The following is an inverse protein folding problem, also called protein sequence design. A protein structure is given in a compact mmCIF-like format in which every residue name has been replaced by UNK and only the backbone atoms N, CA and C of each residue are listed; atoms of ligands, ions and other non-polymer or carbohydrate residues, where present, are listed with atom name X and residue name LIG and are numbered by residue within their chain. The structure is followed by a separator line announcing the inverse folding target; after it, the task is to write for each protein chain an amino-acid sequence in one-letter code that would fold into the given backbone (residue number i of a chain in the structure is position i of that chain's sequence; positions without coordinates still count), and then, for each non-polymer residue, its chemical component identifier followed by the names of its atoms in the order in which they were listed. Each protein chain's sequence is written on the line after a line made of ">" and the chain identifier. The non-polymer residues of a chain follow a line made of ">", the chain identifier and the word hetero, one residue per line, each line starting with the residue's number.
data_IF_170282786581
#
_entry.id   IF_170282786581
#
_cell.length_a   1.000
_cell.length_b   1.000
_cell.length_c   1.000
_cell.angle_alpha   90.00
_cell.angle_beta   90.00
_cell.angle_gamma   90.00
#
_symmetry.space_group_name_H-M   'P 1'
#
loop_
_entity.id
_entity.type
_entity.pdbx_description
1 polymer ?
#
# COMPACT_ATOMS: atom_id res chain seq x y z
N UNK A 1 37.24 -23.05 -10.68
CA UNK A 1 37.21 -21.80 -9.58
C UNK A 1 35.40 -21.38 -9.31
N UNK A 2 35.32 -21.63 -8.04
CA UNK A 2 33.82 -21.31 -7.62
C UNK A 2 33.08 -19.93 -8.28
N UNK A 3 32.05 -19.43 -8.31
CA UNK A 3 31.73 -17.71 -8.26
C UNK A 3 31.95 -17.17 -7.50
N UNK A 4 33.11 -16.36 -7.69
CA UNK A 4 33.38 -15.32 -6.57
C UNK A 4 32.03 -14.79 -6.06
N UNK A 5 31.46 -14.57 -4.96
CA UNK A 5 29.98 -14.25 -4.61
C UNK A 5 30.46 -12.00 -4.26
N UNK A 6 29.71 -11.89 -5.61
CA UNK A 6 29.89 -10.68 -5.88
C UNK A 6 29.19 -9.53 -4.65
N UNK A 7 30.07 -8.90 -4.13
CA UNK A 7 29.65 -8.22 -2.93
C UNK A 7 28.21 -7.78 -3.30
N UNK A 8 27.39 -7.67 -2.39
CA UNK A 8 25.85 -6.73 -2.50
C UNK A 8 26.34 -5.36 -2.48
N UNK A 9 25.76 -5.09 -3.06
CA UNK A 9 25.62 -3.46 -3.40
C UNK A 9 24.65 -2.83 -1.99
N UNK A 10 24.99 -1.54 -1.64
CA UNK A 10 23.84 -0.61 -0.42
C UNK A 10 22.78 -1.34 -0.82
N UNK A 11 22.16 -0.60 -1.51
CA UNK A 11 20.79 -0.76 -2.34
C UNK A 11 20.22 -2.53 -1.80
N UNK A 12 20.70 -3.35 -2.39
CA UNK A 12 20.54 -4.87 -2.33
C UNK A 12 20.51 -5.45 -0.61
N UNK A 13 21.52 -4.89 -0.17
CA UNK A 13 21.44 -5.01 1.65
C UNK A 13 20.78 -4.69 2.17
N UNK A 14 20.09 -2.96 2.00
CA UNK A 14 19.11 -2.43 2.30
C UNK A 14 17.27 -3.53 1.89
N UNK A 15 17.32 -3.40 0.24
CA UNK A 15 15.93 -4.33 -0.07
C UNK A 15 16.17 -5.50 0.68
N UNK A 16 16.79 -6.58 0.86
CA UNK A 16 17.12 -7.82 1.39
C UNK A 16 16.48 -7.84 3.24
N UNK A 17 16.96 -6.92 3.90
CA UNK A 17 17.09 -6.55 5.26
C UNK A 17 15.48 -5.95 5.80
N UNK A 18 15.20 -4.89 4.60
CA UNK A 18 13.59 -4.13 4.59
C UNK A 18 12.85 -5.37 4.38
N UNK A 19 12.69 -6.39 3.70
CA UNK A 19 12.14 -7.10 2.86
C UNK A 19 11.58 -8.12 3.80
N UNK A 20 9.94 -7.92 4.39
CA UNK A 20 9.36 -9.16 5.47
C UNK A 20 8.61 -10.18 4.06
N UNK A 21 9.39 -11.16 4.35
CA UNK A 21 8.52 -12.59 3.50
C UNK A 21 7.43 -13.14 3.92
N UNK A 22 6.76 -12.47 5.07
CA UNK A 22 5.70 -12.80 5.35
C UNK A 22 4.26 -12.15 4.88
N UNK A 23 4.59 -10.79 4.18
CA UNK A 23 4.24 -9.86 3.28
C UNK A 23 3.19 -10.42 2.67
N UNK A 24 4.21 -11.09 1.91
CA UNK A 24 3.77 -11.84 0.55
C UNK A 24 2.45 -13.06 0.88
N UNK A 25 2.89 -13.70 1.98
CA UNK A 25 1.93 -14.96 2.30
C UNK A 25 0.61 -14.00 2.73
N UNK A 26 0.95 -13.15 3.32
CA UNK A 26 -0.81 -12.48 3.97
C UNK A 26 -1.30 -12.28 3.22
N UNK A 27 -0.80 -11.19 2.05
CA UNK A 27 -1.61 -10.39 0.83
C UNK A 27 -2.38 -12.44 -0.19
N UNK A 28 -1.64 -13.48 -0.42
CA UNK A 28 -1.78 -14.54 -0.40
C UNK A 28 -2.92 -14.47 0.17
N UNK A 29 -2.79 -15.48 1.37
CA UNK A 29 -3.92 -15.71 2.11
C UNK A 29 -5.33 -14.51 2.41
N UNK A 30 -5.30 -13.47 2.43
CA UNK A 30 -6.29 -12.57 1.61
C UNK A 30 -6.91 -12.89 0.31
N UNK A 31 -6.05 -12.88 -0.33
CA UNK A 31 -6.77 -13.05 -1.73
C UNK A 31 -7.40 -14.31 -1.94
N UNK A 32 -7.42 -15.48 -1.08
CA UNK A 32 -7.67 -16.86 -1.08
C UNK A 32 -9.16 -16.79 -0.36
N UNK A 33 -9.17 -16.19 0.96
CA UNK A 33 -10.09 -15.75 1.65
C UNK A 33 -11.42 -14.87 1.11
N UNK A 34 -10.90 -13.79 0.17
CA UNK A 34 -12.04 -13.25 -0.49
C UNK A 34 -12.23 -13.92 -1.81
N UNK A 35 -11.53 -14.97 -2.23
CA UNK A 35 -12.37 -15.79 -3.28
C UNK A 35 -13.03 -16.89 -3.11
N UNK A 36 -13.21 -17.41 -1.92
CA UNK A 36 -13.56 -18.19 -0.71
C UNK A 36 -15.12 -17.34 -0.57
N UNK A 37 -15.15 -16.32 -0.23
CA UNK A 37 -16.26 -15.64 0.46
C UNK A 37 -17.04 -15.08 -1.27
N UNK A 38 -16.50 -15.13 -2.29
CA UNK A 38 -16.91 -14.44 -3.33
C UNK A 38 -17.54 -15.42 -4.37
N UNK A 39 -16.56 -17.16 -4.57
CA UNK A 39 -17.53 -18.19 -4.59
C UNK A 39 -18.50 -18.59 -3.81
N UNK A 40 -18.44 -18.68 -2.65
CA UNK A 40 -19.89 -18.66 -1.74
C UNK A 40 -21.10 -17.54 -2.16
N UNK A 41 -20.79 -16.66 -2.28
CA UNK A 41 -21.87 -15.58 -2.45
C UNK A 41 -22.35 -16.22 -3.78
N UNK A 42 -21.64 -16.02 -4.72
CA UNK A 42 -21.91 -16.43 -6.57
C UNK A 42 -22.68 -17.91 -6.57
N UNK A 43 -22.48 -19.02 -5.80
CA UNK A 43 -22.85 -20.39 -5.54
C UNK A 43 -24.10 -20.09 -5.05
N UNK A 44 -24.79 -19.38 -3.64
CA UNK A 44 -25.83 -19.53 -3.05
C UNK A 44 -26.66 -17.77 -3.99
N UNK A 45 -26.24 -17.16 -4.76
CA UNK A 45 -27.17 -16.25 -5.67
C UNK A 45 -27.56 -17.40 -6.68
N UNK A 46 -26.83 -18.04 -7.32
CA UNK A 46 -27.28 -18.67 -8.86
C UNK A 46 -28.32 -20.02 -8.50
N UNK A 47 -27.87 -20.54 -6.99
CA UNK A 47 -29.17 -21.40 -6.68
C UNK A 47 -30.03 -21.22 -6.16
N UNK A 48 -30.08 -19.77 -5.82
CA UNK A 48 -31.48 -19.20 -5.44
C UNK A 48 -32.40 -18.75 -6.58
N UNK A 49 -31.56 -18.77 -7.63
CA UNK A 49 -32.05 -17.72 -9.10
C UNK A 49 -32.74 -19.27 -9.69
N UNK A 50 -31.74 -20.40 -9.54
CA UNK A 50 -32.19 -21.86 -10.38
C UNK A 50 -33.54 -22.11 -9.61
N UNK A 51 -33.37 -22.12 -8.63
CA UNK A 51 -34.48 -22.53 -7.02
C UNK A 51 -35.67 -21.76 -7.39
N UNK A 52 -36.13 -21.03 -8.22
CA UNK A 52 -37.43 -19.91 -7.62
C UNK A 52 -38.09 -20.23 -9.26
N UNK A 53 -39.09 -20.07 -9.84
CA UNK A 53 -39.70 -20.15 -10.73
C UNK A 53 -39.92 -18.94 -11.35
N UNK A 54 -40.40 -18.63 -12.37
CA UNK A 54 -41.01 -17.03 -12.79
C UNK A 54 -42.20 -16.29 -11.91
N UNK A 55 -42.77 -17.18 -11.42
CA UNK A 55 -43.83 -17.43 -10.41
C UNK A 55 -43.44 -16.80 -9.13
N UNK A 56 -42.24 -17.17 -8.37
CA UNK A 56 -41.87 -17.40 -7.33
C UNK A 56 -41.55 -18.60 -6.61
N UNK A 57 -42.36 -19.53 -7.23
CA UNK A 57 -42.65 -20.59 -6.00
C UNK A 57 -41.18 -21.52 -6.30
N UNK A 58 -41.25 -22.34 -4.99
CA UNK A 58 -39.40 -22.96 -5.40
C UNK A 58 -39.85 -24.63 -6.11
N UNK A 59 -38.86 -24.51 -6.60
CA UNK A 59 -39.05 -25.82 -7.48
C UNK A 59 -37.40 -26.41 -7.13
N UNK A 60 -37.96 -27.96 -6.88
CA UNK A 60 -37.11 -29.28 -7.04
C UNK A 60 -35.69 -29.21 -7.54
N UNK A 61 -34.63 -28.89 -7.23
CA UNK A 61 -33.58 -28.83 -8.33
C UNK A 61 -33.28 -30.53 -8.23
N UNK A 62 -32.90 -31.16 -9.16
CA UNK A 62 -32.08 -32.41 -9.11
C UNK A 62 -30.35 -32.44 -9.08
N UNK A 63 -29.84 -33.41 -8.78
CA UNK A 63 -28.20 -33.13 -8.50
C UNK A 63 -27.78 -32.84 -10.01
N UNK A 64 -28.18 -33.09 -10.85
CA UNK A 64 -27.27 -32.50 -11.88
C UNK A 64 -28.03 -30.99 -12.42
N UNK A 65 -28.98 -30.58 -11.73
CA UNK A 65 -29.21 -28.94 -11.48
C UNK A 65 -28.27 -28.34 -10.77
N UNK A 66 -27.91 -29.15 -9.52
CA UNK A 66 -27.12 -28.70 -8.70
C UNK A 66 -25.69 -28.09 -9.43
N UNK A 67 -25.24 -29.52 -9.79
CA UNK A 67 -23.99 -29.05 -10.66
C UNK A 67 -23.78 -28.18 -11.49
N UNK A 68 -24.95 -27.90 -12.45
CA UNK A 68 -24.80 -26.76 -13.42
C UNK A 68 -25.07 -25.65 -12.76
N UNK A 69 -25.66 -25.64 -11.76
CA UNK A 69 -25.74 -24.16 -10.68
C UNK A 69 -24.54 -23.76 -9.98
N UNK A 70 -23.00 -24.53 -9.89
CA UNK A 70 -21.74 -24.87 -9.30
C UNK A 70 -20.93 -24.43 -10.84
N UNK A 71 -21.14 -24.66 -11.74
CA UNK A 71 -20.46 -23.89 -13.12
C UNK A 71 -20.65 -23.03 -13.53
N UNK A 72 -22.15 -22.30 -13.57
CA UNK A 72 -22.62 -21.37 -13.87
C UNK A 72 -22.22 -20.57 -12.82
N UNK A 73 -22.16 -20.79 -11.02
CA UNK A 73 -22.04 -19.61 -10.55
C UNK A 73 -20.16 -19.50 -10.33
N UNK A 74 -19.65 -20.34 -10.75
CA UNK A 74 -18.04 -19.95 -11.02
C UNK A 74 -17.57 -19.12 -12.56
N UNK A 75 -18.42 -19.70 -13.33
CA UNK A 75 -18.39 -18.30 -14.46
C UNK A 75 -18.49 -17.27 -14.67
N UNK A 76 -19.97 -16.88 -13.64
CA UNK A 76 -19.84 -15.62 -13.42
C UNK A 76 -19.25 -14.83 -12.15
N UNK A 77 -18.66 -15.52 -11.56
CA UNK A 77 -17.66 -15.39 -10.40
C UNK A 77 -16.38 -14.42 -11.39
N UNK A 78 -16.11 -15.18 -12.47
CA UNK A 78 -15.00 -15.35 -13.31
C UNK A 78 -14.84 -14.30 -13.76
N UNK A 79 -15.98 -14.39 -14.57
CA UNK A 79 -16.23 -13.11 -15.42
C UNK A 79 -16.46 -11.32 -14.64
N UNK A 80 -17.31 -11.70 -13.59
CA UNK A 80 -17.58 -10.37 -12.98
C UNK A 80 -16.17 -9.87 -12.38
N UNK A 81 -15.79 -10.51 -11.63
CA UNK A 81 -14.27 -10.10 -10.92
C UNK A 81 -13.43 -9.67 -12.02
N UNK A 82 -12.85 -10.74 -13.03
CA UNK A 82 -11.91 -10.05 -14.57
C UNK A 82 -12.67 -8.65 -14.92
N UNK A 83 -14.28 -8.88 -14.63
CA UNK A 83 -14.98 -7.37 -15.11
C UNK A 83 -14.59 -6.18 -14.30
N UNK A 84 -14.70 -6.04 -12.99
CA UNK A 84 -14.63 -5.54 -11.92
C UNK A 84 -12.56 -4.93 -11.82
N UNK A 85 -12.29 -5.86 -12.14
CA UNK A 85 -10.97 -5.72 -12.12
C UNK A 85 -10.59 -4.65 -13.13
N UNK A 86 -10.79 -5.13 -14.31
CA UNK A 86 -10.69 -4.33 -15.69
C UNK A 86 -10.59 -3.04 -15.72
N UNK A 87 -12.29 -3.07 -15.20
CA UNK A 87 -12.79 -1.66 -14.40
C UNK A 87 -11.75 -0.66 -13.43
N UNK A 88 -11.36 -1.67 -12.49
CA UNK A 88 -10.54 -0.81 -11.76
C UNK A 88 -9.25 -0.17 -12.19
N UNK A 89 -8.43 -1.05 -13.01
CA UNK A 89 -7.39 -1.46 -13.58
C UNK A 89 -7.31 0.40 -14.36
N UNK A 90 -8.50 0.19 -15.42
CA UNK A 90 -9.09 1.79 -16.30
C UNK A 90 -9.17 2.79 -15.34
N UNK A 91 -9.43 2.62 -14.16
CA UNK A 91 -9.76 3.73 -13.16
C UNK A 91 -8.85 4.44 -12.68
N UNK A 92 -7.47 3.59 -12.32
CA UNK A 92 -6.73 4.00 -11.71
C UNK A 92 -5.74 4.37 -12.44
N UNK A 93 -5.57 3.96 -13.67
CA UNK A 93 -4.93 4.97 -15.27
C UNK A 93 -5.77 6.35 -15.48
N UNK A 94 -7.27 6.14 -15.59
CA UNK A 94 -7.44 7.42 -15.99
C UNK A 94 -7.23 8.62 -14.37
N UNK A 95 -7.91 8.11 -13.52
CA UNK A 95 -7.31 8.96 -12.21
C UNK A 95 -5.57 9.41 -12.11
N UNK A 96 -4.79 8.59 -12.63
CA UNK A 96 -3.55 9.06 -12.76
C UNK A 96 -3.27 10.32 -14.05
N UNK A 97 -3.49 10.28 -14.90
CA UNK A 97 -4.23 10.79 -16.00
C UNK A 97 -4.31 12.35 -15.59
N UNK A 98 -5.26 12.39 -15.17
CA UNK A 98 -5.93 13.11 -14.83
C UNK A 98 -5.41 14.18 -13.60
N UNK A 99 -4.95 13.51 -13.19
CA UNK A 99 -3.93 13.67 -11.42
C UNK A 99 -2.56 15.19 -11.93
N UNK A 100 -1.84 13.98 -13.34
CA UNK A 100 -0.93 14.34 -13.91
C UNK A 100 -0.82 15.47 -14.60
N UNK A 101 -2.11 15.28 -15.55
CA UNK A 101 -2.15 16.55 -16.50
C UNK A 101 -2.11 17.91 -15.80
N UNK A 102 -2.71 18.01 -14.43
CA UNK A 102 -2.31 19.72 -13.67
C UNK A 102 -1.33 19.49 -12.97
N UNK A 103 0.34 18.22 -12.58
CA UNK A 103 0.91 18.43 -11.69
C UNK A 103 2.26 18.82 -12.40
N UNK A 104 3.11 19.16 -11.79
CA UNK A 104 4.25 20.13 -12.25
C UNK A 104 5.16 18.56 -12.15
N UNK A 105 5.70 18.30 -13.59
CA UNK A 105 7.08 17.31 -13.49
C UNK A 105 8.29 17.85 -12.60
N UNK A 106 8.98 16.88 -12.08
CA UNK A 106 10.64 17.75 -11.46
C UNK A 106 11.28 17.94 -11.86
N UNK A 107 11.62 17.02 -13.35
CA UNK A 107 12.07 16.87 -14.12
C UNK A 107 12.79 18.58 -14.92
N UNK A 108 11.33 19.14 -15.22
CA UNK A 108 11.17 20.49 -15.95
C UNK A 108 11.29 21.53 -14.26
N UNK A 109 12.09 21.24 -13.27
CA UNK A 109 11.66 22.74 -12.65
C UNK A 109 13.14 22.58 -11.62
N UNK A 110 13.21 23.76 -10.54
CA UNK A 110 14.06 23.83 -9.77
C UNK A 110 14.35 22.55 -8.91
N UNK A 111 13.69 21.63 -9.20
CA UNK A 111 13.18 20.34 -7.96
C UNK A 111 14.53 19.03 -8.70
N UNK A 112 15.03 19.54 -10.36
CA UNK A 112 15.46 18.50 -11.21
C UNK A 112 16.52 17.32 -10.36
N UNK A 113 17.04 18.24 -9.10
CA UNK A 113 17.98 17.49 -8.51
C UNK A 113 17.08 16.18 -8.20
N UNK A 114 15.91 16.00 -7.48
CA UNK A 114 15.56 15.24 -6.91
C UNK A 114 15.23 13.90 -7.67
N UNK A 115 14.47 14.20 -9.17
CA UNK A 115 14.64 13.28 -10.05
C UNK A 115 16.02 12.70 -10.13
N UNK A 116 16.65 13.26 -10.38
CA UNK A 116 18.39 12.84 -10.44
C UNK A 116 18.86 11.82 -9.51
N UNK A 117 18.38 12.50 -8.32
CA UNK A 117 18.58 11.66 -7.22
C UNK A 117 17.94 10.55 -7.40
N UNK A 118 16.60 10.22 -7.53
CA UNK A 118 15.62 9.26 -7.28
C UNK A 118 15.93 8.29 -8.44
N UNK A 119 16.63 8.70 -9.83
CA UNK A 119 17.33 7.73 -10.85
C UNK A 119 18.46 6.55 -10.12
N UNK A 120 19.45 7.82 -9.24
CA UNK A 120 20.07 6.50 -8.42
C UNK A 120 19.86 5.75 -7.62
N UNK A 121 18.88 6.03 -6.71
CA UNK A 121 18.25 5.29 -5.93
C UNK A 121 17.66 4.29 -6.21
N UNK A 122 17.06 4.15 -7.60
CA UNK A 122 16.09 3.26 -8.93
C UNK A 122 17.07 2.35 -8.91
N UNK A 123 18.52 2.95 -9.76
CA UNK A 123 19.58 1.72 -10.01
C UNK A 123 19.80 1.05 -8.83
N UNK A 124 20.37 1.31 -7.57
CA UNK A 124 20.43 0.70 -5.81
C UNK A 124 19.77 -0.14 -5.76
N UNK A 125 18.43 0.07 -5.65
CA UNK A 125 17.35 -0.96 -5.23
C UNK A 125 16.80 -1.60 -6.44
N UNK A 126 17.61 -1.74 -7.77
CA UNK A 126 17.37 -2.96 -8.76
C UNK A 126 15.52 -2.37 -8.98
N UNK A 127 15.30 -1.69 -9.31
CA UNK A 127 14.14 -0.96 -9.92
C UNK A 127 13.76 0.10 -11.11
N UNK A 128 12.81 -0.06 -11.80
CA UNK A 128 12.88 0.96 -12.64
C UNK A 128 12.64 2.03 -12.01
N UNK A 129 12.81 3.06 -13.09
CA UNK A 129 12.94 4.70 -12.87
C UNK A 129 11.51 5.28 -12.38
N UNK A 130 11.55 6.28 -11.84
CA UNK A 130 10.68 6.69 -11.03
C UNK A 130 9.68 8.18 -12.07
N UNK A 131 8.88 8.85 -12.24
CA UNK A 131 8.92 10.09 -12.52
C UNK A 131 8.30 10.77 -11.24
N UNK A 132 8.76 11.62 -11.07
CA UNK A 132 8.40 12.49 -9.49
C UNK A 132 7.33 13.87 -10.15
N UNK A 133 6.29 13.93 -9.78
CA UNK A 133 5.44 14.85 -9.92
C UNK A 133 5.30 16.12 -8.35
N UNK A 134 4.39 17.15 -9.05
CA UNK A 134 4.34 17.79 -7.45
C UNK A 134 3.19 18.41 -8.24
N UNK A 135 1.98 18.09 -7.37
CA UNK A 135 0.55 18.56 -7.39
C UNK A 135 0.66 19.60 -5.91
N UNK A 136 -0.33 20.71 -6.37
CA UNK A 136 -0.92 21.81 -5.35
C UNK A 136 -2.26 21.10 -4.47
N UNK A 137 -1.32 20.88 -3.31
CA UNK A 137 -2.04 20.58 -1.99
C UNK A 137 -1.06 21.07 -0.94
N UNK A 138 -2.08 21.79 0.24
CA UNK A 138 -1.23 22.68 1.14
C UNK A 138 -0.74 21.43 2.01
N UNK A 139 -1.59 20.02 2.23
CA UNK A 139 -1.56 18.83 3.18
C UNK A 139 0.16 18.53 2.63
N UNK A 140 0.64 18.11 3.61
CA UNK A 140 2.00 17.12 3.82
C UNK A 140 1.51 15.46 2.97
N UNK A 141 1.68 15.48 2.11
CA UNK A 141 1.54 13.44 1.76
C UNK A 141 2.70 13.39 0.25
N UNK A 142 2.60 12.41 0.22
CA UNK A 142 3.09 11.89 -1.05
C UNK A 142 2.22 10.26 -1.32
N UNK A 143 2.34 9.70 -2.91
CA UNK A 143 1.42 8.63 -3.05
C UNK A 143 2.35 8.18 -4.15
N UNK A 144 2.41 6.76 -4.55
CA UNK A 144 3.09 6.24 -5.90
C UNK A 144 1.98 5.56 -6.21
N UNK A 145 1.92 5.94 -7.80
CA UNK A 145 1.41 5.37 -8.56
C UNK A 145 2.19 3.94 -9.23
N UNK A 146 2.45 2.99 -8.67
CA UNK A 146 3.04 1.53 -8.85
C UNK A 146 2.55 0.40 -9.58
N UNK A 147 1.18 0.64 -10.04
CA UNK A 147 0.02 -0.57 -10.65
C UNK A 147 1.04 -0.84 -12.11
N UNK A 148 1.44 -0.32 -13.05
CA UNK A 148 1.68 0.29 -14.54
C UNK A 148 2.67 1.19 -14.62
N UNK A 149 3.41 0.47 -15.30
CA UNK A 149 4.68 1.50 -16.14
C UNK A 149 3.73 2.91 -16.99
N UNK A 150 4.39 3.85 -17.07
CA UNK A 150 5.95 4.33 -16.22
C UNK A 150 5.25 4.77 -15.16
N UNK A 151 6.23 4.23 -13.54
CA UNK A 151 5.83 4.26 -12.03
C UNK A 151 6.18 5.87 -11.70
N UNK A 152 5.12 6.30 -11.09
CA UNK A 152 5.14 8.01 -10.66
C UNK A 152 5.07 8.22 -8.95
N UNK A 153 5.87 8.92 -8.73
CA UNK A 153 5.78 9.29 -7.22
C UNK A 153 5.09 11.37 -7.10
N UNK A 154 3.72 10.82 -6.52
CA UNK A 154 3.37 12.47 -6.75
C UNK A 154 3.67 13.09 -5.15
N UNK A 155 4.18 14.02 -5.04
CA UNK A 155 4.34 14.85 -4.07
C UNK A 155 3.29 16.06 -3.77
N UNK A 156 2.93 16.14 -2.39
CA UNK A 156 1.82 17.86 -2.46
C UNK A 156 2.79 18.46 -2.13
N UNK A 157 2.20 19.87 -2.72
CA UNK A 157 3.21 20.87 -2.95
C UNK A 157 3.72 21.59 -1.34
N UNK A 158 2.55 21.05 -0.55
CA UNK A 158 3.29 20.99 1.56
C UNK A 158 4.32 20.55 1.81
N UNK A 159 4.79 19.10 1.00
CA UNK A 159 5.69 18.43 1.43
C UNK A 159 6.96 18.47 0.81
N UNK A 160 6.54 19.65 -0.17
CA UNK A 160 7.97 20.53 -0.74
C UNK A 160 8.00 21.95 -0.10
N UNK A 161 7.19 22.08 0.48
CA UNK A 161 7.55 23.59 1.43
C UNK A 161 7.93 23.31 2.73
N UNK A 162 7.67 21.89 3.38
CA UNK A 162 7.92 22.23 4.46
C UNK A 162 9.03 20.97 5.19
N UNK A 163 9.18 20.28 4.13
CA UNK A 163 10.21 19.42 4.35
C UNK A 163 11.85 20.03 3.70
N UNK A 164 12.61 19.40 4.64
CA UNK A 164 13.89 20.02 3.94
C UNK A 164 14.54 18.72 2.81
N UNK A 165 15.39 18.99 1.89
CA UNK A 165 16.30 17.80 0.91
C UNK A 165 16.27 16.81 1.54
N UNK A 166 16.47 16.34 3.09
CA UNK A 166 16.80 14.93 3.39
C UNK A 166 15.79 14.78 3.63
N UNK A 167 14.62 15.41 4.01
CA UNK A 167 13.34 14.86 4.20
C UNK A 167 12.47 14.14 3.37
N UNK A 168 12.68 14.91 2.42
CA UNK A 168 12.11 14.50 0.90
C UNK A 168 12.54 13.37 0.50
N UNK A 169 13.91 13.14 0.75
CA UNK A 169 14.12 11.73 0.19
C UNK A 169 14.24 10.75 1.16
N UNK A 170 13.87 11.16 2.57
CA UNK A 170 13.08 10.02 3.07
C UNK A 170 11.61 9.49 2.71
N UNK A 171 10.90 10.57 2.24
CA UNK A 171 9.47 10.29 1.64
C UNK A 171 9.93 9.67 0.21
N UNK A 172 10.33 9.84 -0.54
CA UNK A 172 10.46 9.55 -1.73
C UNK A 172 10.94 8.07 -1.73
N UNK A 173 11.81 7.52 -0.78
CA UNK A 173 12.36 6.19 -0.94
C UNK A 173 11.06 5.63 -0.15
N UNK A 174 10.71 5.60 0.87
CA UNK A 174 9.00 5.73 1.31
C UNK A 174 8.05 5.04 0.38
N UNK A 175 7.75 6.09 -0.65
CA UNK A 175 7.07 5.76 -1.92
C UNK A 175 7.84 4.79 -3.03
N UNK A 176 9.28 4.73 -3.37
CA UNK A 176 9.46 4.11 -3.84
C UNK A 176 9.53 2.17 -3.80
N UNK A 177 9.87 2.30 -2.36
CA UNK A 177 9.26 1.07 -1.56
C UNK A 177 8.18 0.63 -1.68
N UNK A 178 6.95 1.18 -1.85
CA UNK A 178 5.64 0.62 -1.90
C UNK A 178 5.90 0.27 -3.99
N UNK A 179 6.42 0.79 -4.21
CA UNK A 179 6.65 0.56 -6.32
C UNK A 179 7.84 -0.33 -5.75
N UNK A 180 8.42 -0.98 -5.15
CA UNK A 180 9.52 -2.16 -5.10
C UNK A 180 9.08 -3.01 -4.81
N UNK A 181 7.97 -3.58 -3.58
CA UNK A 181 7.59 -4.52 -3.24
C UNK A 181 6.02 -4.82 -3.71
N UNK A 182 5.98 -4.01 -4.57
CA UNK A 182 4.27 -3.93 -5.65
C UNK A 182 3.23 -3.84 -4.59
N UNK A 183 3.28 -2.98 -3.15
CA UNK A 183 2.25 -3.00 -2.67
C UNK A 183 0.48 -1.97 -3.44
N UNK A 184 1.08 -0.70 -4.15
CA UNK A 184 0.31 -0.67 -5.30
C UNK A 184 -0.76 -1.85 -5.99
N UNK A 185 0.17 -2.48 -6.23
CA UNK A 185 -0.58 -3.81 -7.38
C UNK A 185 -1.73 -4.37 -6.30
N UNK A 186 -1.74 -4.46 -4.97
CA UNK A 186 -2.70 -4.91 -3.81
C UNK A 186 -3.95 -4.74 -3.92
N UNK A 187 -3.45 -3.14 -4.09
CA UNK A 187 -4.82 -2.50 -4.03
C UNK A 187 -5.70 -2.38 -5.13
N UNK A 188 -5.12 -2.60 -6.52
CA UNK A 188 -5.65 -3.13 -7.40
C UNK A 188 -6.70 -4.73 -7.96
N UNK A 189 -5.40 -5.21 -6.80
CA UNK A 189 -5.84 -6.88 -7.26
C UNK A 189 -7.71 -6.81 -6.06
N UNK A 190 -7.05 -6.42 -4.70
CA UNK A 190 -8.82 -6.36 -3.80
C UNK A 190 -9.94 -5.51 -4.43
N UNK A 191 -9.69 -4.69 -5.12
CA UNK A 191 -10.75 -4.18 -5.35
C UNK A 191 -12.22 -4.35 -6.25
N UNK A 192 -11.72 -6.06 -6.64
CA UNK A 192 -13.22 -5.97 -6.71
C UNK A 192 -14.06 -6.81 -5.88
N UNK A 193 -13.42 -7.35 -5.35
CA UNK A 193 -13.46 -7.97 -3.43
C UNK A 193 -14.13 -6.97 -2.57
N UNK A 194 -13.15 -5.57 -2.60
CA UNK A 194 -13.94 -4.59 -1.92
C UNK A 194 -15.28 -4.19 -2.14
N UNK A 195 -15.70 -4.14 -3.88
CA UNK A 195 -16.80 -3.42 -4.58
C UNK A 195 -17.90 -4.75 -3.87
N UNK A 196 -18.10 -5.79 -3.74
CA UNK A 196 -19.18 -7.09 -2.81
C UNK A 196 -19.81 -6.01 -1.70
N UNK A 197 -21.20 -5.54 -1.72
CA UNK A 197 -20.93 -5.27 -0.24
C UNK A 197 -21.08 -5.36 0.86
N UNK A 198 -21.28 -7.17 0.92
CA UNK A 198 -20.87 -7.92 2.30
C UNK A 198 -19.50 -8.38 2.46
N UNK A 199 -18.80 -8.56 1.05
CA UNK A 199 -17.36 -8.37 1.41
C UNK A 199 -16.33 -7.20 1.96
N UNK A 200 -16.83 -6.50 1.18
CA UNK A 200 -16.44 -5.15 1.42
C UNK A 200 -15.86 -4.72 3.28
N UNK A 201 -17.28 -5.38 3.94
CA UNK A 201 -16.72 -4.75 5.50
C UNK A 201 -15.84 -5.74 6.05
N UNK A 202 -16.26 -6.82 5.96
CA UNK A 202 -15.17 -7.85 6.12
C UNK A 202 -13.18 -7.50 5.46
N UNK A 203 -13.71 -7.38 4.45
CA UNK A 203 -12.83 -7.15 3.11
C UNK A 203 -11.53 -5.80 3.30
N UNK A 204 -12.38 -4.92 3.84
CA UNK A 204 -11.78 -3.40 4.16
C UNK A 204 -10.81 -4.19 5.62
N UNK A 205 -11.05 -4.44 6.54
CA UNK A 205 -10.45 -4.96 7.82
C UNK A 205 -9.36 -5.73 7.33
N UNK A 206 -9.62 -6.33 6.46
CA UNK A 206 -8.18 -7.32 6.37
C UNK A 206 -7.26 -6.82 5.30
N UNK A 207 -7.78 -6.15 4.38
CA UNK A 207 -6.72 -5.55 3.70
C UNK A 207 -5.58 -3.93 4.35
N UNK A 208 -6.50 -3.40 5.57
CA UNK A 208 -6.13 -2.29 6.24
C UNK A 208 -4.79 -3.33 6.99
N UNK A 209 -4.86 -4.42 7.61
CA UNK A 209 -4.04 -5.04 8.33
C UNK A 209 -2.66 -5.05 7.06
N UNK A 210 -3.16 -5.43 5.90
CA UNK A 210 -2.11 -6.15 4.97
C UNK A 210 -1.21 -4.84 4.31
N UNK A 211 -2.13 -3.29 4.77
CA UNK A 211 -1.83 -1.86 4.25
C UNK A 211 -0.57 -1.68 5.73
N UNK A 212 -1.15 -2.21 6.69
CA UNK A 212 -0.79 -1.50 8.09
C UNK A 212 0.84 -2.24 7.69
N UNK A 213 1.32 -3.54 7.31
CA UNK A 213 2.15 -3.63 6.96
C UNK A 213 2.88 -3.78 5.82
N UNK A 214 2.47 -3.44 4.98
CA UNK A 214 3.23 -2.19 3.82
C UNK A 214 3.98 -1.11 4.51
N UNK A 215 3.15 -0.25 4.97
CA UNK A 215 3.68 1.11 6.24
C UNK A 215 5.12 0.67 6.76
N UNK A 216 4.86 -0.60 6.90
CA UNK A 216 6.34 -0.78 8.17
C UNK A 216 7.47 -0.94 7.36
N UNK A 217 7.02 -1.83 6.53
CA UNK A 217 7.69 -2.29 5.05
C UNK A 217 8.17 -1.12 4.72
N UNK A 218 7.54 -0.34 3.85
CA UNK A 218 8.34 0.92 3.50
C UNK A 218 9.10 1.78 4.31
N UNK A 219 8.68 2.10 5.71
CA UNK A 219 9.71 3.17 6.94
C UNK A 219 10.48 2.11 6.97
N UNK A 220 10.63 0.90 6.94
CA UNK A 220 11.85 -0.08 7.05
C UNK A 220 12.74 0.45 5.70
N UNK A 221 12.65 0.15 4.92
CA UNK A 221 14.03 0.44 3.32
C UNK A 221 13.51 1.46 3.65
N UNK A 222 13.06 2.60 4.20
CA UNK A 222 13.74 4.79 3.96
C UNK A 222 15.07 4.12 5.23
N UNK A 223 14.62 3.65 6.12
CA UNK A 223 15.62 3.53 7.22
C UNK A 223 16.90 2.55 6.67
N UNK A 224 16.85 1.58 6.12
CA UNK A 224 17.82 0.61 5.92
C UNK A 224 18.65 1.45 4.79
N UNK A 225 18.14 2.08 3.67
CA UNK A 225 18.76 2.93 2.41
C UNK A 225 19.26 4.07 3.05
N UNK A 226 18.71 4.83 4.24
CA UNK A 226 19.50 6.59 4.46
C UNK A 226 20.04 6.06 5.53
N UNK A 227 20.07 5.20 6.09
CA UNK A 227 20.95 4.74 7.34
C UNK A 227 20.48 5.90 8.63
N UNK A 228 19.77 6.82 8.58
CA UNK A 228 19.52 7.76 9.34
C UNK A 228 18.24 7.97 10.38
N UNK A 229 18.36 7.13 11.73
CA UNK A 229 16.74 6.75 11.93
C UNK A 229 16.29 8.34 12.49
N UNK A 230 16.95 9.13 12.83
CA UNK A 230 16.40 10.50 13.35
C UNK A 230 15.64 11.56 12.40
N UNK A 231 16.27 11.30 11.16
CA UNK A 231 16.07 11.92 10.04
C UNK A 231 14.12 11.19 9.29
N UNK A 232 14.86 10.01 9.66
CA UNK A 232 13.22 9.09 9.62
C UNK A 232 12.62 9.38 10.18
N UNK A 233 12.12 9.37 10.75
CA UNK A 233 11.56 10.08 12.37
C UNK A 233 10.96 11.12 12.54
N UNK A 234 11.76 12.42 12.52
CA UNK A 234 11.57 13.34 12.24
C UNK A 234 10.71 13.24 11.09
N UNK A 235 11.11 13.07 9.87
CA UNK A 235 10.38 13.13 8.61
C UNK A 235 8.60 12.40 8.87
N UNK A 236 8.83 11.19 9.23
CA UNK A 236 7.27 10.88 9.34
C UNK A 236 6.38 11.45 10.80
N UNK A 237 6.79 12.05 11.91
CA UNK A 237 6.32 12.99 12.60
C UNK A 237 6.01 14.31 11.69
N UNK A 238 6.69 15.35 11.04
CA UNK A 238 6.29 16.23 10.05
C UNK A 238 5.33 15.72 9.24
N UNK A 239 4.90 14.83 8.34
CA UNK A 239 3.96 14.20 7.87
C UNK A 239 2.86 14.38 8.51
N UNK A 240 3.05 13.39 9.47
CA UNK A 240 1.57 12.94 10.36
C UNK A 240 0.70 14.39 11.51
N UNK A 241 1.65 14.95 11.93
CA UNK A 241 1.13 15.85 12.67
C UNK A 241 1.06 17.52 12.13
N UNK A 242 2.12 17.55 11.02
CA UNK A 242 2.27 19.56 10.50
C UNK A 242 3.99 19.46 11.73
N UNK A 243 4.19 20.74 10.78
CA UNK A 243 5.93 20.62 10.91
C UNK A 243 5.85 21.67 12.31
N UNK A 244 4.68 22.73 12.45
CA UNK A 244 4.56 23.11 13.87
C UNK A 244 4.61 22.45 15.11
N UNK A 245 3.59 21.30 15.03
CA UNK A 245 3.24 20.44 15.88
C UNK A 245 4.36 19.48 16.02
N UNK A 246 5.01 18.89 14.96
CA UNK A 246 6.53 18.36 14.81
C UNK A 246 7.51 18.83 15.66
N UNK A 247 7.53 19.99 15.86
CA UNK A 247 8.68 21.11 16.48
C UNK A 247 8.19 21.26 17.85
N UNK A 248 7.15 20.73 18.05
CA UNK A 248 6.80 20.64 19.91
C UNK A 248 6.48 19.27 20.47
N UNK A 249 7.00 18.26 19.08
CA UNK A 249 6.95 17.01 19.89
C UNK A 249 7.90 16.81 21.04
N UNK A 250 7.69 16.58 22.32
CA UNK A 250 8.92 16.02 23.07
C UNK A 250 8.63 14.79 23.60
N UNK A 251 9.51 14.07 24.61
CA UNK A 251 9.26 12.76 24.96
C UNK A 251 7.62 12.56 25.73
N UNK A 252 7.18 13.40 26.44
CA UNK A 252 6.33 13.17 27.01
C UNK A 252 5.07 13.19 26.14
N UNK A 253 5.34 14.15 24.99
CA UNK A 253 3.76 13.90 24.49
C UNK A 253 4.10 12.75 23.76
N UNK A 254 5.17 12.10 23.20
CA UNK A 254 5.33 11.14 22.33
C UNK A 254 4.52 9.68 23.69
N UNK A 255 5.22 9.32 25.03
CA UNK A 255 4.87 8.60 25.73
C UNK A 255 2.83 8.69 26.15
N UNK A 256 2.53 10.11 25.77
CA UNK A 256 1.17 10.29 25.81
C UNK A 256 0.53 9.94 24.89
N UNK A 257 0.97 9.22 23.51
CA UNK A 257 0.43 9.26 22.38
C UNK A 257 0.75 7.69 22.60
N UNK A 258 1.71 7.12 22.87
CA UNK A 258 1.89 6.05 22.77
C UNK A 258 0.86 5.55 24.14
N UNK A 259 0.92 5.80 24.93
CA UNK A 259 -0.21 5.29 26.10
C UNK A 259 -1.95 5.55 25.54
N UNK A 260 -2.11 6.22 24.76
CA UNK A 260 -3.57 6.60 23.87
C UNK A 260 -3.46 5.19 23.23
N UNK A 261 -2.67 4.74 22.25
CA UNK A 261 -2.31 4.05 21.08
C UNK A 261 -2.57 2.81 21.75
N UNK A 262 -2.02 2.40 22.68
CA UNK A 262 -2.58 1.14 23.64
C UNK A 262 -3.76 0.73 24.35
N UNK A 263 -4.58 1.88 24.62
CA UNK A 263 -5.80 1.84 25.15
C UNK A 263 -6.54 0.54 23.88
N UNK A 264 -7.88 -0.10 25.16
CA UNK A 264 -8.17 -1.57 23.83
C UNK A 264 -9.13 -1.14 23.22
N UNK A 265 -9.72 0.24 23.28
CA UNK A 265 -10.78 0.75 22.42
C UNK A 265 -9.65 1.74 21.14
N UNK A 266 -8.75 1.53 21.34
CA UNK A 266 -8.03 2.98 20.18
C UNK A 266 -6.88 1.37 19.25
N UNK A 267 -6.83 0.63 19.77
CA UNK A 267 -5.99 -0.61 19.59
C UNK A 267 -7.45 -1.67 18.63
N UNK A 268 -8.17 -1.40 18.88
CA UNK A 268 -9.18 -2.18 18.00
C UNK A 268 -9.78 -1.11 16.75
N UNK A 269 -10.18 0.35 17.18
CA UNK A 269 -10.10 0.95 15.95
C UNK A 269 -8.59 1.18 15.47
N UNK A 270 -7.31 0.75 15.76
CA UNK A 270 -6.84 0.88 14.29
C UNK A 270 -7.00 -0.45 13.76
N UNK A 271 -7.59 -0.98 14.09
CA UNK A 271 -8.03 -2.83 13.06
C UNK A 271 -8.21 -2.04 11.56
N UNK A 272 -9.35 -1.36 11.96
CA UNK A 272 -10.01 -0.46 10.37
C UNK A 272 -9.50 1.08 9.72
N UNK A 273 -7.92 0.90 10.26
CA UNK A 273 -7.07 2.02 9.75
C UNK A 273 -6.03 1.64 8.90
N UNK A 274 -5.85 2.12 7.14
CA UNK A 274 -5.21 1.54 6.68
C UNK A 274 -3.44 1.96 6.92
N UNK A 275 -3.72 3.14 8.13
CA UNK A 275 -1.83 3.11 8.10
C UNK A 275 -2.00 2.74 10.15
N UNK A 276 -0.67 2.53 9.96
CA UNK A 276 -0.31 2.28 11.45
C UNK A 276 -0.23 3.40 12.25
N UNK A 277 -0.88 3.69 13.37
CA UNK A 277 -0.28 4.63 14.30
C UNK A 277 1.08 5.03 14.21
N UNK A 278 1.07 6.77 14.83
CA UNK A 278 2.46 7.31 13.82
C UNK A 278 3.76 6.44 15.23
N UNK A 279 3.26 6.38 16.33
CA UNK A 279 4.11 5.47 17.39
C UNK A 279 4.69 4.56 17.28
N UNK A 280 3.98 3.45 16.21
CA UNK A 280 4.24 2.03 16.14
C UNK A 280 4.75 1.89 14.98
N UNK A 281 4.56 2.96 14.10
CA UNK A 281 5.83 3.25 13.15
C UNK A 281 7.31 3.83 13.85
N UNK A 282 6.91 4.49 14.70
CA UNK A 282 8.21 5.12 15.65
C UNK A 282 8.91 3.89 15.74
N UNK A 283 8.63 3.76 16.86
CA UNK A 283 9.00 2.32 17.74
C UNK A 283 9.50 1.18 16.63
N UNK A 284 9.13 0.85 15.33
CA UNK A 284 9.50 -0.22 14.58
C UNK A 284 10.97 0.91 14.12
N UNK A 285 11.30 1.89 14.15
CA UNK A 285 12.46 2.10 13.52
C UNK A 285 13.58 2.27 14.57
N UNK A 286 12.79 2.75 15.75
CA UNK A 286 13.81 2.72 16.88
C UNK A 286 13.98 0.88 17.24
N UNK A 287 13.46 0.26 17.06
CA UNK A 287 13.66 -1.72 17.07
C UNK A 287 14.72 -1.88 15.61
N UNK A 288 14.58 -1.23 14.54
CA UNK A 288 15.36 -1.24 13.80
C UNK A 288 16.83 -0.58 13.72
N UNK A 289 17.08 0.59 14.42
CA UNK A 289 17.87 1.11 14.33
C UNK A 289 19.08 0.27 14.54
N UNK A 290 19.44 -0.47 15.50
CA UNK A 290 20.61 -1.58 16.10
C UNK A 290 21.28 -1.95 15.12
N UNK A 291 20.58 -2.01 13.86
CA UNK A 291 20.79 -2.91 12.44
C UNK A 291 21.39 -2.33 11.69
N UNK A 292 21.06 -0.67 11.70
CA UNK A 292 21.78 0.19 10.55
C UNK A 292 23.16 0.68 11.15
N UNK A 293 22.81 1.31 12.72
CA UNK A 293 23.38 1.98 13.83
C UNK A 293 24.21 1.69 14.64
N UNK A 294 25.46 0.61 13.93
CA UNK A 294 26.18 -0.22 15.09
C UNK A 294 27.09 0.78 15.86
#
# INVERSE_FOLDING_TARGET
>A
KPPQSQAQTKGQLAVARARNAQDNVVLTITIIIFCFFAASYFIYTTFQEMSTDNAGHHVELSFSDGVIAVLLAIVFMIMGLGMLLGIGMFMVRMMRQQMLGNALQVEYSAYAWLRDWANQVSADLEMPQVEIFITQNPVMNAYAFGFARPYSIVLHSGSIRYLTKDELKVIVVHEMAHIKYRHANANVYLMPFLSIPIISVLGSWISGFWHRRAELTADRLALMYLGDSELVKKSLIKVHVGPDAADSMNEVARQWMQYTAERPMNHFAQTFSDHPFLVRRLSQIDYWKGVVEP
#
